data_IF_510260220587
#
_entry.id   IF_510260220587
#
_cell.length_a   1.000
_cell.length_b   1.000
_cell.length_c   1.000
_cell.angle_alpha   90.00
_cell.angle_beta   90.00
_cell.angle_gamma   90.00
#
_symmetry.space_group_name_H-M   'P 1'
#
loop_
_entity.id
_entity.type
_entity.pdbx_description
1 polymer ?
#
# COMPACT_ATOMS: atom_id res chain seq x y z
N UNK A 1 -67.39 15.86 -41.45
CA UNK A 1 -66.91 14.75 -42.10
C UNK A 1 -66.26 14.65 -42.95
N UNK A 2 -65.11 13.24 -42.40
CA UNK A 2 -64.26 12.59 -43.23
C UNK A 2 -64.45 10.85 -42.56
N UNK A 3 -64.88 9.85 -43.00
CA UNK A 3 -65.07 8.60 -42.62
C UNK A 3 -63.70 7.76 -42.96
N UNK A 4 -63.28 7.28 -41.65
CA UNK A 4 -62.05 6.16 -42.11
C UNK A 4 -63.24 4.79 -41.74
N UNK A 5 -62.94 4.22 -42.86
CA UNK A 5 -63.47 2.64 -42.88
C UNK A 5 -62.28 2.02 -42.22
N UNK A 6 -62.59 1.14 -41.48
CA UNK A 6 -62.01 -0.46 -41.23
C UNK A 6 -63.23 -1.63 -41.38
N UNK A 7 -62.97 -2.05 -42.54
CA UNK A 7 -63.28 -3.43 -42.29
C UNK A 7 -62.89 -4.97 -41.65
N UNK A 8 -63.66 -5.83 -40.98
CA UNK A 8 -63.30 -6.14 -39.60
C UNK A 8 -62.45 -7.52 -40.27
N UNK A 9 -61.40 -7.75 -39.39
CA UNK A 9 -61.19 -9.30 -39.42
C UNK A 9 -61.35 -9.61 -37.77
N UNK A 10 -62.06 -11.23 -38.00
CA UNK A 10 -62.56 -11.50 -36.59
C UNK A 10 -61.24 -12.17 -36.18
N UNK A 11 -61.02 -12.12 -34.91
CA UNK A 11 -59.91 -13.53 -34.34
C UNK A 11 -60.49 -13.72 -32.74
N UNK A 12 -61.16 -15.16 -32.48
CA UNK A 12 -61.46 -15.41 -31.58
C UNK A 12 -60.54 -15.37 -30.58
N UNK A 13 -60.61 -14.34 -29.54
CA UNK A 13 -59.82 -14.61 -28.08
C UNK A 13 -60.74 -13.78 -27.32
N UNK A 14 -61.47 -14.30 -25.95
CA UNK A 14 -62.29 -13.15 -24.83
C UNK A 14 -61.11 -11.81 -24.52
N UNK A 15 -61.19 -10.88 -24.90
CA UNK A 15 -60.85 -9.64 -24.77
C UNK A 15 -61.16 -9.49 -22.85
N UNK A 16 -60.49 -10.06 -22.29
CA UNK A 16 -61.39 -9.27 -21.07
C UNK A 16 -60.79 -8.01 -21.09
N UNK A 17 -61.73 -7.08 -21.19
CA UNK A 17 -61.84 -5.64 -21.05
C UNK A 17 -61.83 -5.58 -19.42
N UNK A 18 -60.18 -5.13 -19.14
CA UNK A 18 -60.22 -4.46 -17.85
C UNK A 18 -60.18 -2.78 -17.92
N UNK A 19 -61.57 -2.55 -17.70
CA UNK A 19 -62.38 -1.08 -17.72
C UNK A 19 -61.52 -0.20 -16.99
N UNK A 20 -60.29 0.28 -17.72
CA UNK A 20 -59.11 1.51 -16.97
C UNK A 20 -60.48 2.48 -16.36
N UNK A 21 -61.08 2.49 -15.24
CA UNK A 21 -61.64 3.88 -14.75
C UNK A 21 -60.24 4.26 -14.22
N UNK A 22 -59.84 5.54 -14.95
CA UNK A 22 -58.95 6.17 -14.13
C UNK A 22 -59.49 7.41 -13.37
N UNK A 23 -60.66 7.03 -11.98
CA UNK A 23 -61.12 8.77 -11.92
C UNK A 23 -60.16 9.20 -10.42
N UNK A 24 -59.55 10.55 -10.40
CA UNK A 24 -58.40 11.56 -10.00
C UNK A 24 -58.12 10.87 -8.59
N UNK A 25 -58.66 9.96 -8.25
CA UNK A 25 -59.06 9.66 -6.83
C UNK A 25 -58.44 7.98 -6.18
N UNK A 26 -58.70 7.52 -7.28
CA UNK A 26 -58.81 5.58 -6.83
C UNK A 26 -57.55 4.88 -6.89
N UNK A 27 -56.62 4.90 -8.11
CA UNK A 27 -55.49 4.28 -8.22
C UNK A 27 -55.86 3.69 -9.41
N UNK A 28 -54.40 3.03 -9.70
CA UNK A 28 -54.55 2.05 -10.74
C UNK A 28 -54.92 0.98 -10.09
N UNK A 29 -56.11 0.04 -10.57
CA UNK A 29 -56.64 -1.86 -10.42
C UNK A 29 -55.23 -2.68 -11.39
N UNK A 30 -54.16 -3.23 -10.70
CA UNK A 30 -53.70 -4.28 -11.39
C UNK A 30 -54.06 -6.02 -11.22
N UNK A 31 -54.14 -6.36 -12.75
CA UNK A 31 -54.27 -8.02 -12.50
C UNK A 31 -54.53 -8.71 -11.51
N UNK A 32 -55.17 -9.01 -10.72
CA UNK A 32 -55.24 -9.79 -9.71
C UNK A 32 -54.92 -11.90 -10.48
N UNK A 33 -54.20 -12.39 -9.79
CA UNK A 33 -53.68 -13.38 -10.58
C UNK A 33 -53.24 -14.44 -9.55
N UNK A 34 -53.82 -15.30 -9.38
CA UNK A 34 -53.30 -17.27 -8.56
C UNK A 34 -51.63 -17.04 -9.56
N UNK A 35 -50.87 -17.56 -8.48
CA UNK A 35 -49.58 -18.46 -8.78
C UNK A 35 -49.33 -19.44 -9.76
N UNK A 36 -50.64 -20.08 -9.75
CA UNK A 36 -51.01 -21.67 -10.58
C UNK A 36 -51.09 -20.83 -12.16
N UNK A 37 -51.83 -19.94 -12.43
CA UNK A 37 -52.30 -19.22 -13.06
C UNK A 37 -50.95 -18.91 -13.93
N UNK A 38 -50.42 -17.64 -12.98
CA UNK A 38 -49.07 -17.46 -13.74
C UNK A 38 -48.11 -18.87 -14.46
N UNK A 39 -48.30 -19.44 -13.09
CA UNK A 39 -47.12 -20.87 -14.05
C UNK A 39 -47.72 -21.73 -15.15
N UNK A 40 -49.22 -21.75 -15.29
CA UNK A 40 -50.16 -21.88 -16.49
C UNK A 40 -49.25 -21.15 -17.73
N UNK A 41 -49.02 -19.92 -17.70
CA UNK A 41 -48.80 -19.52 -18.76
C UNK A 41 -47.26 -18.72 -19.03
N UNK A 42 -46.35 -18.96 -18.07
CA UNK A 42 -45.25 -19.59 -18.83
C UNK A 42 -45.26 -20.82 -18.97
N UNK A 43 -46.05 -22.05 -18.53
CA UNK A 43 -45.36 -23.18 -19.89
C UNK A 43 -46.02 -22.78 -21.18
N UNK A 44 -46.79 -21.64 -21.57
CA UNK A 44 -46.99 -20.81 -22.96
C UNK A 44 -46.24 -20.58 -23.18
N UNK A 45 -45.42 -19.59 -22.87
CA UNK A 45 -44.04 -18.71 -23.12
C UNK A 45 -44.76 -17.36 -23.47
N UNK A 46 -46.07 -16.77 -22.29
CA UNK A 46 -46.41 -15.87 -22.42
C UNK A 46 -45.56 -14.51 -21.82
N UNK A 47 -44.20 -14.99 -21.36
CA UNK A 47 -43.62 -13.90 -20.15
C UNK A 47 -42.15 -14.15 -20.79
N UNK A 48 -41.67 -13.47 -21.50
CA UNK A 48 -40.59 -13.19 -22.01
C UNK A 48 -40.18 -11.95 -22.20
N UNK A 49 -39.42 -11.22 -22.81
CA UNK A 49 -38.79 -9.94 -22.35
C UNK A 49 -39.37 -8.62 -22.94
N UNK A 50 -40.19 -9.20 -23.89
CA UNK A 50 -41.34 -8.04 -23.79
C UNK A 50 -42.23 -7.75 -22.91
N UNK A 51 -42.42 -8.86 -22.15
CA UNK A 51 -43.11 -8.95 -21.19
C UNK A 51 -42.66 -8.33 -19.60
N UNK A 52 -41.11 -7.61 -19.74
CA UNK A 52 -40.35 -7.16 -18.68
C UNK A 52 -40.99 -5.94 -17.88
N UNK A 53 -40.95 -6.39 -16.61
CA UNK A 53 -41.84 -5.02 -15.29
C UNK A 53 -43.38 -4.86 -15.72
N UNK A 54 -43.95 -6.42 -15.75
CA UNK A 54 -45.55 -6.06 -15.80
C UNK A 54 -45.86 -6.21 -14.18
N UNK A 55 -46.45 -5.69 -13.69
CA UNK A 55 -47.02 -5.70 -12.52
C UNK A 55 -48.38 -6.35 -12.39
N UNK A 56 -48.33 -7.30 -11.62
CA UNK A 56 -49.50 -8.71 -11.26
C UNK A 56 -49.99 -8.19 -9.25
N UNK A 57 -51.18 -8.74 -9.02
CA UNK A 57 -51.05 -8.74 -7.43
C UNK A 57 -51.52 -10.11 -7.57
N UNK A 58 -50.16 -11.45 -6.72
CA UNK A 58 -50.54 -12.84 -6.72
C UNK A 58 -51.52 -13.05 -4.97
N UNK A 59 -52.47 -13.31 -5.43
CA UNK A 59 -53.85 -13.65 -4.93
C UNK A 59 -53.53 -15.10 -3.78
N UNK A 60 -53.01 -15.94 -4.42
CA UNK A 60 -52.57 -16.96 -3.85
C UNK A 60 -50.84 -17.50 -4.50
N UNK A 61 -49.97 -18.32 -4.04
CA UNK A 61 -49.07 -19.09 -4.40
C UNK A 61 -49.36 -19.97 -5.06
N UNK A 62 -48.41 -20.81 -6.28
CA UNK A 62 -48.51 -21.90 -7.23
C UNK A 62 -48.36 -22.97 -5.91
N UNK A 63 -49.43 -23.99 -6.29
CA UNK A 63 -48.95 -25.18 -5.27
C UNK A 63 -47.57 -25.75 -5.47
N UNK A 64 -47.60 -26.24 -3.89
CA UNK A 64 -46.17 -26.92 -3.80
C UNK A 64 -45.15 -27.61 -4.58
N UNK A 65 -45.71 -28.24 -5.68
CA UNK A 65 -45.84 -28.71 -6.80
C UNK A 65 -45.40 -27.99 -7.74
N UNK A 66 -45.95 -26.87 -8.05
CA UNK A 66 -45.97 -26.29 -9.24
C UNK A 66 -44.99 -24.81 -9.04
N UNK A 67 -44.09 -24.95 -8.05
CA UNK A 67 -43.16 -23.84 -7.57
C UNK A 67 -42.05 -23.94 -8.28
N UNK A 68 -42.29 -23.98 -9.34
CA UNK A 68 -40.81 -24.06 -10.05
C UNK A 68 -40.79 -23.13 -11.01
N UNK A 69 -39.48 -22.77 -12.03
CA UNK A 69 -39.13 -22.07 -13.28
C UNK A 69 -39.68 -20.64 -13.02
N UNK A 70 -40.32 -19.55 -13.68
CA UNK A 70 -40.58 -18.64 -13.54
C UNK A 70 -41.29 -18.16 -12.39
N UNK A 71 -41.95 -19.23 -11.33
CA UNK A 71 -42.57 -18.39 -10.46
C UNK A 71 -42.15 -18.94 -8.84
N UNK A 72 -40.93 -19.93 -8.82
CA UNK A 72 -40.58 -19.97 -7.77
C UNK A 72 -40.63 -19.16 -7.05
N UNK A 73 -40.38 -18.02 -6.64
CA UNK A 73 -39.88 -16.57 -5.69
C UNK A 73 -41.77 -16.70 -5.39
N UNK A 74 -42.22 -17.22 -5.92
CA UNK A 74 -44.20 -16.27 -5.50
C UNK A 74 -44.78 -17.35 -3.94
N UNK A 75 -43.96 -17.39 -3.02
CA UNK A 75 -44.01 -17.72 -1.33
C UNK A 75 -45.75 -17.77 -0.94
N UNK A 76 -46.40 -16.21 -1.35
CA UNK A 76 -47.47 -15.66 -0.60
C UNK A 76 -47.63 -14.70 -1.90
N UNK A 77 -48.97 -14.26 -1.08
CA UNK A 77 -49.64 -12.97 -1.58
C UNK A 77 -49.23 -11.85 -1.78
N UNK A 78 -49.26 -11.03 -2.76
CA UNK A 78 -48.33 -9.84 -2.97
C UNK A 78 -48.42 -9.25 -4.63
N UNK A 79 -47.68 -8.05 -4.40
CA UNK A 79 -47.39 -7.73 -5.70
C UNK A 79 -46.41 -8.23 -6.32
N UNK A 80 -46.17 -8.55 -7.13
CA UNK A 80 -44.80 -9.05 -7.76
C UNK A 80 -44.48 -8.75 -9.39
N UNK A 81 -43.62 -7.83 -9.80
CA UNK A 81 -43.30 -7.85 -11.26
C UNK A 81 -42.59 -8.85 -12.12
N UNK A 82 -42.43 -8.97 -13.19
CA UNK A 82 -42.16 -10.13 -14.23
C UNK A 82 -40.49 -9.75 -14.23
N UNK A 83 -39.68 -10.61 -13.90
CA UNK A 83 -38.20 -9.57 -14.39
C UNK A 83 -37.35 -10.36 -15.41
N UNK A 84 -37.22 -10.27 -16.76
CA UNK A 84 -37.08 -10.95 -17.90
C UNK A 84 -35.51 -11.09 -18.03
N UNK A 85 -34.63 -10.38 -16.95
CA UNK A 85 -33.07 -10.51 -17.03
C UNK A 85 -32.95 -11.78 -16.05
N UNK A 86 -33.76 -11.96 -15.27
CA UNK A 86 -33.53 -12.96 -14.65
C UNK A 86 -34.55 -14.04 -14.47
N UNK A 87 -35.52 -14.08 -15.41
CA UNK A 87 -36.59 -14.85 -16.15
C UNK A 87 -37.27 -15.47 -14.91
N UNK A 88 -37.87 -14.78 -13.89
CA UNK A 88 -38.97 -14.38 -12.89
C UNK A 88 -39.31 -13.64 -12.19
N UNK A 89 -40.31 -14.19 -11.49
CA UNK A 89 -41.26 -13.20 -10.96
C UNK A 89 -41.07 -12.62 -9.44
N UNK A 90 -40.59 -11.58 -9.03
CA UNK A 90 -39.75 -11.12 -8.29
C UNK A 90 -41.14 -10.07 -7.05
N UNK A 91 -40.85 -10.47 -5.70
CA UNK A 91 -41.84 -9.68 -5.00
C UNK A 91 -41.78 -8.40 -4.80
N UNK A 92 -42.27 -7.56 -4.94
CA UNK A 92 -42.28 -5.93 -4.78
C UNK A 92 -42.34 -6.13 -3.20
N UNK A 93 -41.49 -6.01 -2.06
CA UNK A 93 -41.16 -5.85 -0.91
C UNK A 93 -41.58 -4.46 -0.66
N UNK A 94 -42.30 -3.57 -0.36
CA UNK A 94 -42.14 -2.50 0.48
C UNK A 94 -41.69 -2.74 1.87
N UNK A 95 -40.13 -2.81 1.88
CA UNK A 95 -39.94 -2.57 3.43
C UNK A 95 -39.48 -1.48 3.53
N UNK A 96 -40.48 -0.49 4.61
CA UNK A 96 -40.04 0.84 5.22
C UNK A 96 -39.10 0.45 5.49
N UNK A 97 -37.83 1.35 4.93
CA UNK A 97 -36.20 0.94 5.32
C UNK A 97 -36.53 1.28 6.72
N UNK A 98 -36.54 0.20 7.59
CA UNK A 98 -36.11 0.20 8.79
C UNK A 98 -34.50 0.84 9.28
N UNK A 99 -34.66 2.39 10.09
CA UNK A 99 -33.29 2.19 10.31
C UNK A 99 -32.67 1.44 11.28
N UNK A 100 -31.08 0.98 10.73
CA UNK A 100 -30.86 -0.10 11.64
C UNK A 100 -30.33 0.56 13.08
N UNK A 101 -31.13 -1.11 14.00
CA UNK A 101 -31.54 -1.03 15.50
C UNK A 101 -30.04 -2.17 16.03
N UNK A 102 -29.33 -2.28 17.11
CA UNK A 102 -28.60 -3.19 17.01
C UNK A 102 -28.77 -3.21 18.66
N UNK A 103 -28.36 -4.30 19.21
CA UNK A 103 -28.56 -4.36 21.05
C UNK A 103 -26.82 -4.33 21.17
N UNK A 104 -25.87 -4.61 20.31
CA UNK A 104 -24.86 -4.27 20.92
C UNK A 104 -23.64 -4.71 19.66
N UNK A 105 -22.49 -3.70 20.06
CA UNK A 105 -21.55 -3.85 19.18
C UNK A 105 -20.36 -4.73 20.66
N UNK A 106 -20.08 -5.73 19.60
CA UNK A 106 -18.28 -6.65 19.94
C UNK A 106 -17.06 -6.49 19.52
N UNK A 107 -16.57 -4.81 20.05
CA UNK A 107 -15.51 -4.39 19.70
C UNK A 107 -14.00 -4.85 20.12
N UNK A 108 -14.57 -5.68 21.43
CA UNK A 108 -13.75 -6.42 22.06
C UNK A 108 -12.82 -7.38 21.35
N UNK A 109 -14.22 -8.11 20.32
CA UNK A 109 -14.02 -9.62 19.98
C UNK A 109 -13.53 -8.87 18.23
N UNK A 110 -13.36 -7.84 18.07
CA UNK A 110 -12.51 -7.36 16.43
C UNK A 110 -11.99 -8.22 16.54
N UNK A 111 -11.58 -9.03 14.63
CA UNK A 111 -10.75 -9.63 13.93
C UNK A 111 -9.74 -8.69 12.87
N UNK A 112 -8.87 -8.91 13.21
CA UNK A 112 -8.16 -7.89 12.12
C UNK A 112 -7.68 -8.83 11.37
N UNK A 113 -7.65 -8.81 10.02
CA UNK A 113 -7.17 -9.05 8.76
C UNK A 113 -6.02 -7.91 8.43
N UNK A 114 -5.12 -8.41 7.61
CA UNK A 114 -3.56 -7.84 6.68
C UNK A 114 -2.71 -7.36 8.35
N UNK A 115 -2.09 -6.75 7.98
CA UNK A 115 -0.96 -6.14 9.06
C UNK A 115 -0.19 -4.20 8.56
N UNK A 116 -0.22 -3.68 9.40
CA UNK A 116 -0.05 -1.99 9.46
C UNK A 116 1.40 -2.73 9.69
N UNK A 117 2.27 -1.45 8.76
CA UNK A 117 3.60 -1.49 8.95
C UNK A 117 3.60 0.19 8.74
N UNK A 118 4.56 1.00 9.58
CA UNK A 118 4.73 2.09 9.29
C UNK A 118 5.46 2.59 8.18
N UNK A 119 5.55 3.64 7.54
CA UNK A 119 5.22 4.64 6.08
C UNK A 119 5.02 3.61 5.09
N UNK A 120 4.03 2.30 5.10
CA UNK A 120 3.72 1.56 4.03
C UNK A 120 2.19 1.90 3.88
N UNK A 121 1.49 2.04 2.47
CA UNK A 121 0.43 2.02 2.41
C UNK A 121 -0.59 0.70 2.94
N UNK A 122 -2.00 0.63 4.14
CA UNK A 122 -2.65 -0.07 4.00
C UNK A 122 -2.98 -0.73 3.32
N UNK A 123 -2.73 -1.94 2.87
CA UNK A 123 -3.08 -2.76 1.38
C UNK A 123 -3.74 -3.88 1.83
N UNK A 124 -4.75 -4.18 1.70
CA UNK A 124 -5.76 -5.63 2.02
C UNK A 124 -6.07 -5.43 3.53
N UNK A 125 -6.25 -4.42 4.18
CA UNK A 125 -5.98 -4.41 5.51
C UNK A 125 -7.55 -4.17 6.05
N UNK A 126 -8.19 -5.13 6.71
CA UNK A 126 -9.85 -4.98 7.14
C UNK A 126 -9.69 -5.11 8.84
N UNK A 127 -10.67 -4.67 8.95
CA UNK A 127 -11.27 -5.05 10.47
C UNK A 127 -12.40 -6.02 10.49
N UNK A 128 -12.85 -7.32 11.19
CA UNK A 128 -14.65 -7.47 11.24
C UNK A 128 -14.79 -6.83 12.89
N UNK A 129 -15.52 -6.33 12.86
CA UNK A 129 -16.57 -6.01 14.17
C UNK A 129 -17.82 -6.48 14.02
N UNK A 130 -17.66 -8.37 15.15
CA UNK A 130 -19.53 -8.58 15.50
C UNK A 130 -20.25 -7.49 16.01
N UNK A 131 -21.31 -8.00 15.65
CA UNK A 131 -22.59 -7.08 16.58
C UNK A 131 -23.68 -7.88 16.85
N UNK A 132 -24.74 -8.47 17.85
CA UNK A 132 -25.73 -8.87 17.84
C UNK A 132 -27.06 -8.08 18.20
N UNK A 133 -28.42 -8.76 17.94
CA UNK A 133 -29.44 -8.52 17.97
C UNK A 133 -30.04 -7.13 16.73
N UNK A 134 -29.36 -6.87 15.64
CA UNK A 134 -29.49 -6.52 14.36
C UNK A 134 -31.62 -6.67 14.14
N UNK A 135 -31.76 -5.95 13.78
CA UNK A 135 -32.80 -5.86 13.08
C UNK A 135 -33.68 -5.85 11.47
N UNK A 136 -32.49 -6.04 10.86
CA UNK A 136 -32.51 -6.40 9.45
C UNK A 136 -32.52 -4.53 8.77
N UNK A 137 -32.29 -3.48 9.50
CA UNK A 137 -32.07 -2.38 8.71
C UNK A 137 -31.10 -1.99 8.19
N UNK A 138 -31.19 -0.75 7.51
CA UNK A 138 -30.23 0.12 6.87
C UNK A 138 -29.40 0.63 7.42
N UNK A 139 -27.91 0.56 7.76
CA UNK A 139 -27.15 1.26 7.94
C UNK A 139 -26.37 2.21 7.11
N UNK A 140 -25.82 3.83 7.10
CA UNK A 140 -24.86 4.46 6.11
C UNK A 140 -23.62 3.94 6.44
N UNK A 141 -23.13 4.24 5.15
CA UNK A 141 -21.57 4.42 4.79
C UNK A 141 -20.77 5.51 6.23
N UNK A 142 -19.79 4.41 6.87
CA UNK A 142 -19.46 5.62 7.53
C UNK A 142 -18.05 5.22 7.39
N UNK A 143 -17.24 6.49 7.51
CA UNK A 143 -15.64 6.90 7.84
C UNK A 143 -15.03 7.58 8.68
N UNK A 144 -14.34 6.70 9.43
CA UNK A 144 -13.75 6.67 10.81
C UNK A 144 -12.35 7.27 10.70
N UNK A 145 -11.28 8.35 10.85
CA UNK A 145 -10.19 8.52 11.09
C UNK A 145 -9.41 7.78 12.09
N UNK A 146 -8.61 7.35 12.33
CA UNK A 146 -7.61 6.75 13.47
C UNK A 146 -7.06 7.57 14.53
N UNK A 147 -7.16 7.61 16.02
CA UNK A 147 -6.78 8.17 16.61
C UNK A 147 -5.18 7.69 16.98
N UNK A 148 -4.50 8.17 17.63
CA UNK A 148 -2.73 7.61 18.19
C UNK A 148 -1.88 7.41 16.97
N UNK A 149 -2.23 6.97 15.97
CA UNK A 149 -1.39 7.21 14.93
C UNK A 149 -2.57 7.86 13.37
N UNK A 150 -1.95 8.59 12.98
CA UNK A 150 -2.98 9.48 12.15
C UNK A 150 -2.71 8.71 10.44
N UNK A 151 -3.01 9.96 9.97
CA UNK A 151 -3.24 9.45 8.38
C UNK A 151 -3.92 7.61 8.01
N UNK A 152 -4.35 6.91 8.90
CA UNK A 152 -5.34 5.94 8.85
C UNK A 152 -6.91 6.22 8.83
N UNK A 153 -7.66 5.79 7.92
CA UNK A 153 -8.76 5.72 7.91
C UNK A 153 -9.67 4.10 7.75
N UNK A 154 -10.79 3.85 9.00
CA UNK A 154 -11.62 3.18 8.47
C UNK A 154 -12.85 2.97 8.07
N UNK A 155 -13.25 2.51 6.91
CA UNK A 155 -14.73 2.56 5.81
C UNK A 155 -15.16 1.35 6.16
N UNK A 156 -16.67 2.12 6.51
CA UNK A 156 -17.95 1.29 6.19
C UNK A 156 -18.78 1.45 5.47
N UNK A 157 -18.84 0.67 4.15
CA UNK A 157 -19.72 0.71 3.05
C UNK A 157 -21.05 1.02 3.54
N UNK A 158 -22.47 1.58 2.99
CA UNK A 158 -23.47 0.91 3.73
C UNK A 158 -23.91 -0.20 3.15
N UNK A 159 -25.02 -0.79 4.14
CA UNK A 159 -25.57 -2.15 4.03
C UNK A 159 -26.78 -2.30 4.81
N UNK A 160 -26.33 -3.22 5.25
CA UNK A 160 -28.24 -3.64 5.95
C UNK A 160 -27.83 -4.82 7.10
N UNK A 161 -27.68 -4.74 7.69
CA UNK A 161 -28.14 -5.66 9.29
C UNK A 161 -28.89 -6.82 9.11
N UNK A 162 -27.61 -7.79 10.04
CA UNK A 162 -28.64 -9.04 9.81
C UNK A 162 -29.41 -9.09 10.48
N UNK A 163 -30.76 -9.91 10.76
CA UNK A 163 -31.65 -9.83 12.16
C UNK A 163 -30.78 -10.79 12.68
N UNK A 164 -30.61 -10.27 14.38
CA UNK A 164 -29.60 -11.23 15.44
C UNK A 164 -28.00 -10.82 15.29
N UNK A 165 -27.58 -11.84 15.00
CA UNK A 165 -26.12 -11.77 15.17
C UNK A 165 -25.74 -11.13 13.71
N UNK A 166 -24.41 -10.43 13.85
CA UNK A 166 -23.51 -10.54 12.68
C UNK A 166 -22.07 -9.64 12.28
N UNK A 167 -22.06 -9.62 11.08
CA UNK A 167 -20.25 -8.52 11.52
C UNK A 167 -20.34 -7.40 10.17
N UNK A 168 -19.57 -6.84 10.77
CA UNK A 168 -19.18 -5.15 10.27
C UNK A 168 -17.73 -5.34 9.67
N UNK A 169 -17.61 -5.00 8.35
CA UNK A 169 -16.37 -5.64 7.95
C UNK A 169 -16.09 -4.03 7.50
N UNK A 170 -14.73 -3.36 7.83
CA UNK A 170 -14.30 -1.93 7.76
C UNK A 170 -12.51 -2.25 6.90
N UNK A 171 -13.03 -1.38 6.27
CA UNK A 171 -11.61 -1.33 5.14
C UNK A 171 -10.67 -0.48 6.19
N UNK A 172 -8.83 -0.38 5.57
CA UNK A 172 -8.46 -0.17 6.35
C UNK A 172 -7.59 0.61 5.31
N UNK A 173 -7.59 2.37 5.00
CA UNK A 173 -6.73 2.63 4.00
C UNK A 173 -5.66 4.09 4.89
N UNK A 174 -4.86 4.02 3.57
CA UNK A 174 -3.78 5.13 4.49
C UNK A 174 -2.17 4.74 4.62
N UNK A 175 -1.25 5.12 4.84
CA UNK A 175 0.01 5.23 5.50
C UNK A 175 0.27 5.72 6.45
N UNK A 176 0.41 4.89 7.21
CA UNK A 176 0.85 5.31 9.10
C UNK A 176 2.57 5.73 9.07
N UNK A 177 2.57 6.68 10.01
CA UNK A 177 4.01 7.35 9.31
C UNK A 177 4.84 6.68 10.67
N UNK A 178 4.18 6.43 11.73
CA UNK A 178 5.04 6.11 12.87
C UNK A 178 4.41 4.31 13.07
N UNK A 179 5.29 3.53 14.46
CA UNK A 179 4.50 2.72 15.02
C UNK A 179 3.76 2.99 16.25
N UNK A 180 2.82 2.01 16.51
CA UNK A 180 2.22 2.21 17.73
C UNK A 180 0.64 1.48 17.63
N UNK A 181 -0.07 2.32 18.45
CA UNK A 181 -1.31 1.65 18.67
C UNK A 181 -2.46 2.66 17.85
N UNK A 182 -2.98 1.72 16.55
CA UNK A 182 -3.96 3.23 16.09
C UNK A 182 -5.41 2.66 16.66
N UNK A 183 -6.21 3.79 17.08
CA UNK A 183 -7.66 3.21 17.69
C UNK A 183 -8.79 3.96 16.68
N UNK A 184 -9.65 3.25 16.49
CA UNK A 184 -11.06 3.85 15.89
C UNK A 184 -12.05 3.70 16.27
N UNK A 185 -12.63 5.21 16.79
CA UNK A 185 -13.96 5.10 17.38
C UNK A 185 -14.98 4.92 16.27
N UNK A 186 -15.66 4.11 16.45
CA UNK A 186 -17.28 3.97 15.12
C UNK A 186 -18.51 3.97 16.32
N UNK A 187 -19.32 4.44 15.88
CA UNK A 187 -20.86 4.73 16.53
C UNK A 187 -22.02 4.21 14.79
N UNK A 188 -22.68 3.19 15.51
CA UNK A 188 -23.78 2.62 14.63
C UNK A 188 -24.86 2.55 15.37
N UNK A 189 -26.18 2.63 14.69
CA UNK A 189 -27.27 2.84 15.11
C UNK A 189 -27.63 3.29 16.88
N UNK A 190 -26.93 4.07 17.05
CA UNK A 190 -26.67 4.79 18.24
C UNK A 190 -25.97 4.28 19.42
N UNK A 191 -24.82 2.91 19.07
CA UNK A 191 -24.02 2.36 19.49
C UNK A 191 -22.50 2.52 19.66
N UNK A 192 -21.62 3.32 20.99
CA UNK A 192 -20.58 3.59 20.54
C UNK A 192 -19.57 2.80 20.72
N UNK A 193 -18.54 1.90 20.26
CA UNK A 193 -17.14 1.06 20.76
C UNK A 193 -16.00 1.59 19.67
N UNK A 194 -15.17 1.06 20.20
CA UNK A 194 -13.98 1.12 19.69
C UNK A 194 -13.29 0.01 19.22
N UNK A 195 -12.38 -0.13 18.63
CA UNK A 195 -11.09 -1.23 18.14
C UNK A 195 -10.02 -0.86 17.73
N UNK A 196 -9.22 -1.54 18.05
CA UNK A 196 -7.50 -0.98 17.72
C UNK A 196 -6.65 -1.80 16.79
N UNK A 197 -5.57 -1.39 15.92
CA UNK A 197 -4.60 -2.18 15.33
C UNK A 197 -3.30 -1.28 15.86
N UNK A 198 -2.43 -2.73 15.91
CA UNK A 198 -1.29 -2.40 16.09
C UNK A 198 -0.52 -2.23 14.82
N UNK A 199 0.14 -0.71 14.66
CA UNK A 199 1.39 -0.59 13.63
C UNK A 199 2.59 -1.04 14.19
N UNK A 200 2.92 -2.20 13.22
CA UNK A 200 4.33 -2.47 13.46
C UNK A 200 5.57 -1.46 12.76
N UNK A 201 7.01 -2.17 12.96
CA UNK A 201 7.80 -1.28 12.42
C UNK A 201 7.93 -2.12 11.12
N UNK A 202 8.41 -1.44 9.68
CA UNK A 202 8.37 -1.79 8.52
C UNK A 202 9.63 -2.84 8.87
N UNK A 203 9.44 -4.02 8.27
CA UNK A 203 10.43 -5.50 8.23
C UNK A 203 10.82 -5.76 6.49
N UNK A 204 10.50 -4.79 5.82
CA UNK A 204 10.82 -4.89 4.79
C UNK A 204 11.48 -3.46 4.07
N UNK A 205 12.67 -3.34 4.10
CA UNK A 205 12.96 -2.06 3.13
C UNK A 205 13.44 -1.91 1.99
N UNK A 206 13.36 -0.91 1.23
CA UNK A 206 13.55 -1.13 -0.03
C UNK A 206 15.34 -1.24 0.01
N UNK A 207 15.54 -2.22 -1.07
CA UNK A 207 17.01 -2.34 -1.13
C UNK A 207 17.79 -1.47 -2.42
N UNK A 208 17.03 -0.12 -2.86
CA UNK A 208 17.55 0.87 -3.65
C UNK A 208 16.62 1.88 -3.64
N UNK A 209 16.88 3.06 -3.76
CA UNK A 209 16.24 4.61 -3.73
C UNK A 209 16.54 5.22 -5.03
N UNK A 210 15.86 5.70 -6.55
CA UNK A 210 15.54 5.91 -7.26
C UNK A 210 16.13 8.09 -7.15
N UNK A 211 17.11 7.76 -7.54
CA UNK A 211 17.83 9.02 -7.29
C UNK A 211 17.81 9.57 -9.33
N UNK A 212 17.81 11.00 -9.26
CA UNK A 212 18.29 11.89 -10.72
C UNK A 212 20.04 12.36 -10.28
N UNK A 213 20.27 11.48 -11.27
CA UNK A 213 21.76 11.83 -11.67
C UNK A 213 21.72 12.41 -12.96
N UNK A 214 22.49 13.76 -13.16
CA UNK A 214 22.14 14.51 -14.36
C UNK A 214 21.19 14.25 -15.54
N UNK A 215 19.92 14.56 -14.90
CA UNK A 215 18.47 14.24 -15.10
C UNK A 215 18.20 13.09 -15.31
N UNK A 216 19.08 11.59 -15.63
CA UNK A 216 18.36 10.26 -15.22
C UNK A 216 18.18 9.67 -14.10
N UNK A 217 17.05 8.79 -14.31
CA UNK A 217 16.93 8.29 -12.74
C UNK A 217 17.86 6.58 -12.86
N UNK A 218 18.34 6.50 -11.77
CA UNK A 218 18.92 5.70 -11.31
C UNK A 218 18.88 4.85 -10.13
N UNK A 219 19.60 3.70 -9.60
CA UNK A 219 18.91 3.04 -8.43
C UNK A 219 20.39 3.22 -7.58
N UNK A 220 20.36 4.08 -6.55
CA UNK A 220 21.81 3.66 -5.30
C UNK A 220 21.22 3.04 -4.47
N UNK A 221 21.90 1.41 -3.81
CA UNK A 221 21.39 1.01 -2.66
C UNK A 221 21.22 1.91 -1.51
N UNK A 222 19.93 1.15 -1.10
CA UNK A 222 19.86 2.39 0.10
C UNK A 222 20.51 1.57 1.61
N UNK A 223 21.46 1.00 1.28
CA UNK A 223 22.87 0.82 2.69
C UNK A 223 23.93 0.54 1.91
N UNK A 224 24.86 0.63 2.80
CA UNK A 224 26.35 0.75 2.50
C UNK A 224 26.33 -1.19 2.45
N UNK A 225 27.44 -1.49 1.87
CA UNK A 225 27.83 -2.68 1.33
C UNK A 225 28.37 -3.57 2.83
N UNK A 226 28.07 -4.32 3.59
CA UNK A 226 28.33 -5.18 4.40
C UNK A 226 27.23 -4.85 5.68
N UNK A 227 26.70 -3.69 5.08
CA UNK A 227 25.14 -3.21 5.93
C UNK A 227 24.20 -4.45 6.95
N UNK A 228 23.46 -4.77 7.69
CA UNK A 228 22.85 -5.31 8.51
C UNK A 228 21.27 -5.02 6.93
N UNK A 229 20.83 -5.85 6.50
CA UNK A 229 19.75 -5.67 5.54
C UNK A 229 17.93 -5.65 6.38
N UNK A 230 18.46 -6.51 7.48
CA UNK A 230 16.98 -6.11 8.18
C UNK A 230 16.76 -5.08 9.12
N UNK A 231 17.98 -3.94 8.97
CA UNK A 231 17.81 -2.46 9.83
C UNK A 231 17.06 -2.18 9.17
N UNK A 232 16.45 -0.52 9.47
CA UNK A 232 16.22 0.43 8.52
C UNK A 232 17.26 1.12 8.33
N UNK A 233 17.38 1.70 6.74
CA UNK A 233 18.43 2.45 6.37
C UNK A 233 18.58 3.63 6.46
N UNK A 234 17.09 4.36 6.98
CA UNK A 234 17.22 5.74 7.59
C UNK A 234 17.61 5.50 8.91
N UNK A 235 17.92 5.00 10.11
CA UNK A 235 17.56 4.91 11.12
C UNK A 235 19.49 4.59 11.33
N UNK A 236 19.63 5.40 11.86
CA UNK A 236 21.37 5.76 12.42
C UNK A 236 21.88 4.81 13.38
N UNK A 237 22.60 3.20 13.17
CA UNK A 237 22.98 2.20 13.99
C UNK A 237 24.39 1.77 13.96
N UNK A 238 24.95 0.98 14.46
CA UNK A 238 26.27 0.66 14.15
C UNK A 238 26.25 -0.47 13.35
N UNK A 239 24.72 -1.01 12.71
CA UNK A 239 24.06 -2.84 12.03
C UNK A 239 23.91 -1.61 10.79
N UNK A 240 23.83 -0.53 10.49
CA UNK A 240 23.76 0.27 9.19
C UNK A 240 24.95 0.68 8.46
N UNK A 241 26.39 0.86 9.48
CA UNK A 241 27.16 1.57 9.20
C UNK A 241 28.03 1.01 7.41
N UNK A 242 27.87 -0.08 7.73
CA UNK A 242 28.85 -0.96 6.56
C UNK A 242 30.13 -1.41 6.62
N UNK A 243 30.99 -2.13 5.67
CA UNK A 243 32.27 -2.30 6.18
C UNK A 243 32.99 -1.33 5.35
N UNK A 244 34.17 -1.42 5.70
CA UNK A 244 35.34 -0.66 5.20
C UNK A 244 36.25 -1.06 4.19
N UNK A 245 36.53 -0.47 3.09
CA UNK A 245 37.43 -1.02 1.69
C UNK A 245 38.37 -0.58 1.44
N UNK A 246 39.36 -0.85 1.05
CA UNK A 246 40.76 -0.20 0.45
C UNK A 246 40.24 -0.12 -0.82
N UNK A 247 40.67 1.39 -1.75
CA UNK A 247 40.15 1.53 -2.59
C UNK A 247 40.86 0.60 -3.93
N UNK A 248 40.32 -0.17 -4.60
CA UNK A 248 40.76 -1.08 -5.86
C UNK A 248 40.80 -2.32 -4.93
N UNK A 249 40.27 -2.93 -4.19
CA UNK A 249 40.16 -4.34 -3.29
C UNK A 249 38.82 -4.83 -3.16
N UNK A 250 38.41 -5.74 -3.79
CA UNK A 250 37.20 -6.76 -3.46
C UNK A 250 36.66 -6.94 -2.26
N UNK A 251 37.59 -7.20 -1.22
CA UNK A 251 36.96 -8.05 0.27
C UNK A 251 37.54 -6.38 1.50
N UNK A 252 36.25 -6.61 2.13
CA UNK A 252 36.68 -5.48 3.40
C UNK A 252 37.61 -6.04 4.13
N UNK A 253 37.93 -4.82 4.67
CA UNK A 253 39.70 -4.84 5.48
C UNK A 253 39.38 -4.79 6.72
N UNK A 254 37.87 -4.02 7.42
CA UNK A 254 37.16 -3.66 8.88
C UNK A 254 35.84 -3.76 8.10
N UNK A 255 35.17 -3.97 9.77
CA UNK A 255 33.40 -3.46 10.05
C UNK A 255 33.34 -2.54 10.99
N UNK A 256 32.15 -2.67 11.14
CA UNK A 256 31.94 -1.42 12.18
C UNK A 256 31.93 -2.12 13.51
N UNK A 257 32.57 -3.28 13.55
CA UNK A 257 32.87 -3.79 14.63
C UNK A 257 34.18 -4.09 15.25
N UNK A 258 35.04 -3.62 14.40
CA UNK A 258 36.17 -3.72 14.76
C UNK A 258 37.28 -2.58 15.71
N UNK A 259 37.64 -3.10 16.30
CA UNK A 259 38.29 -2.11 17.10
C UNK A 259 39.03 -0.65 16.47
N UNK A 260 38.91 0.23 17.16
CA UNK A 260 39.27 1.83 16.63
C UNK A 260 40.83 1.90 17.03
N UNK A 261 41.64 1.04 17.40
CA UNK A 261 42.39 0.88 17.41
C UNK A 261 43.60 0.22 15.75
N UNK A 262 44.78 0.05 15.85
CA UNK A 262 45.42 -0.29 14.91
C UNK A 262 44.99 -1.52 14.85
N UNK A 263 44.95 -2.04 13.06
CA UNK A 263 44.97 -3.08 12.87
C UNK A 263 46.22 -3.44 12.31
N UNK A 264 46.58 -5.19 12.96
CA UNK A 264 47.86 -5.72 12.71
C UNK A 264 47.52 -6.27 11.07
N UNK A 265 48.93 -5.90 10.37
CA UNK A 265 48.84 -6.51 9.03
C UNK A 265 47.97 -5.30 7.62
N UNK A 266 47.80 -4.03 8.60
CA UNK A 266 47.21 -3.28 7.51
C UNK A 266 48.22 -2.73 6.17
N UNK A 267 47.60 -2.91 5.24
CA UNK A 267 48.21 -3.01 3.70
C UNK A 267 48.29 -1.45 3.72
N UNK A 268 49.68 -1.06 2.94
CA UNK A 268 50.00 0.43 2.98
C UNK A 268 49.73 0.49 1.46
N UNK A 269 49.88 -0.82 0.59
CA UNK A 269 50.13 -0.95 -0.92
C UNK A 269 49.00 -0.26 -1.37
N UNK A 270 49.07 0.39 -2.72
CA UNK A 270 48.00 1.25 -3.19
C UNK A 270 47.31 0.13 -4.14
N UNK A 271 46.42 -0.12 -4.66
CA UNK A 271 45.97 -0.77 -5.87
C UNK A 271 46.80 0.02 -7.26
N UNK A 272 46.19 -0.86 -8.14
CA UNK A 272 47.17 -0.58 -9.37
C UNK A 272 45.22 0.31 -9.85
N UNK A 273 46.21 1.54 -11.04
CA UNK A 273 44.67 2.15 -11.77
C UNK A 273 43.87 1.14 -12.75
N UNK A 274 42.49 1.01 -12.64
CA UNK A 274 41.30 0.90 -13.34
C UNK A 274 40.80 -0.65 -12.48
N UNK A 275 41.28 -0.64 -10.98
CA UNK A 275 41.38 -1.52 -10.16
C UNK A 275 39.48 -2.15 -10.02
N UNK A 276 38.70 -0.95 -9.96
CA UNK A 276 37.57 -1.05 -10.04
C UNK A 276 36.75 -0.77 -11.07
N UNK A 277 37.36 0.59 -11.69
CA UNK A 277 36.79 0.92 -13.33
C UNK A 277 37.58 0.39 -14.70
N UNK A 278 37.46 -0.21 -15.39
CA UNK A 278 38.28 -0.58 -16.37
C UNK A 278 37.37 0.36 -17.57
N UNK A 279 36.50 1.08 -17.56
CA UNK A 279 36.23 2.01 -18.74
C UNK A 279 36.16 3.61 -18.09
N UNK A 280 35.30 3.92 -18.12
CA UNK A 280 35.94 5.76 -17.82
C UNK A 280 35.06 5.93 -16.73
N UNK A 281 34.94 7.85 -16.83
CA UNK A 281 33.91 8.08 -15.62
C UNK A 281 32.67 8.63 -16.82
N UNK A 282 32.60 8.77 -17.80
CA UNK A 282 31.48 8.44 -18.15
C UNK A 282 30.38 7.35 -18.67
N UNK A 283 31.84 6.39 -18.93
CA UNK A 283 31.21 4.95 -19.38
C UNK A 283 31.65 4.12 -18.50
N UNK A 284 31.60 3.94 -17.30
CA UNK A 284 31.85 2.98 -16.47
C UNK A 284 32.05 1.71 -16.28
N UNK A 285 32.66 0.73 -16.75
CA UNK A 285 32.85 -0.34 -16.69
C UNK A 285 33.74 -1.47 -15.25
N UNK A 286 32.29 -1.63 -14.74
CA UNK A 286 33.08 -3.01 -13.54
C UNK A 286 33.87 -3.72 -13.76
N UNK A 287 34.69 -4.27 -12.66
CA UNK A 287 35.72 -5.27 -12.92
C UNK A 287 35.41 -6.02 -11.91
N UNK A 288 36.51 -7.20 -11.87
CA UNK A 288 36.00 -8.33 -10.98
C UNK A 288 36.40 -7.80 -9.00
N UNK A 289 37.69 -6.81 -9.46
CA UNK A 289 37.88 -6.30 -7.84
C UNK A 289 36.83 -5.36 -7.22
N UNK A 290 35.79 -4.64 -8.02
CA UNK A 290 34.61 -4.27 -7.90
C UNK A 290 33.60 -5.29 -6.99
N UNK A 291 33.52 -4.70 -5.99
CA UNK A 291 32.74 -5.52 -4.35
C UNK A 291 30.85 -5.64 -4.67
N UNK A 292 30.40 -4.43 -5.52
CA UNK A 292 28.89 -4.28 -5.62
C UNK A 292 28.65 -6.03 -6.15
N UNK A 293 27.30 -6.12 -5.65
CA UNK A 293 26.65 -6.93 -6.24
C UNK A 293 26.28 -6.69 -8.03
N UNK A 294 25.74 -7.69 -8.47
CA UNK A 294 25.43 -8.11 -9.90
C UNK A 294 24.11 -6.68 -10.31
N UNK A 295 24.33 -6.45 -11.42
CA UNK A 295 23.81 -4.93 -11.78
C UNK A 295 24.00 -3.73 -11.08
N UNK A 296 25.42 -3.63 -10.06
CA UNK A 296 25.45 -3.22 -9.33
C UNK A 296 27.13 -2.12 -9.64
N UNK A 297 27.52 -1.50 -9.26
CA UNK A 297 28.69 -0.99 -9.23
C UNK A 297 29.28 0.19 -8.53
N UNK A 298 30.79 0.52 -8.00
CA UNK A 298 30.56 1.72 -7.46
C UNK A 298 30.65 2.87 -8.79
N UNK A 299 30.05 4.15 -7.78
CA UNK A 299 29.58 5.12 -8.60
C UNK A 299 30.88 6.25 -8.84
N UNK A 300 30.81 6.76 -10.08
CA UNK A 300 32.19 7.44 -10.39
C UNK A 300 32.23 8.87 -9.70
N UNK A 301 32.98 9.44 -9.58
CA UNK A 301 32.93 11.28 -9.29
C UNK A 301 32.01 11.69 -9.51
N UNK A 302 31.91 11.97 -10.75
CA UNK A 302 30.86 12.32 -11.58
C UNK A 302 29.50 12.21 -11.11
N UNK A 303 29.56 10.76 -10.95
CA UNK A 303 27.81 10.72 -10.61
C UNK A 303 27.78 11.25 -9.11
N UNK A 304 28.69 10.77 -8.71
CA UNK A 304 28.64 11.68 -6.92
C UNK A 304 28.35 13.27 -6.75
N UNK A 305 29.02 14.12 -7.71
CA UNK A 305 28.84 15.19 -7.80
C UNK A 305 27.96 15.72 -8.17
N UNK A 306 26.93 14.50 -9.61
CA UNK A 306 25.49 15.67 -10.15
C UNK A 306 25.01 14.83 -9.18
N UNK A 307 24.65 13.65 -8.21
CA UNK A 307 24.00 13.23 -7.17
C UNK A 307 23.54 14.46 -6.39
N UNK A 308 24.94 15.22 -5.67
CA UNK A 308 24.80 16.14 -5.00
C UNK A 308 24.31 17.12 -5.35
N UNK A 309 24.59 18.00 -6.10
CA UNK A 309 24.32 19.19 -7.09
C UNK A 309 22.46 18.74 -7.37
N UNK A 310 21.57 17.55 -7.42
CA UNK A 310 20.77 17.69 -7.88
C UNK A 310 19.49 16.94 -7.05
N UNK A 311 20.47 17.78 -5.23
CA UNK A 311 19.88 17.02 -4.53
C UNK A 311 19.92 17.71 -2.89
N UNK A 312 19.01 17.85 -2.05
CA UNK A 312 18.70 18.75 -0.76
C UNK A 312 19.54 17.90 0.44
N UNK A 313 20.25 18.32 1.54
CA UNK A 313 20.18 17.87 2.43
C UNK A 313 19.79 18.50 3.84
N UNK A 314 20.08 17.38 4.43
CA UNK A 314 19.72 17.62 6.42
C UNK A 314 20.86 16.82 6.85
N UNK A 315 21.30 16.82 8.10
CA UNK A 315 21.81 16.48 9.36
C UNK A 315 21.06 15.24 10.31
N UNK A 316 21.33 14.53 10.64
CA UNK A 316 20.24 13.52 11.61
C UNK A 316 21.89 13.26 12.88
N UNK A 317 21.18 12.77 14.26
CA UNK A 317 22.01 12.60 15.09
C UNK A 317 22.89 13.67 15.70
N UNK A 318 23.61 12.83 16.71
CA UNK A 318 24.67 13.04 17.33
C UNK A 318 26.11 13.67 16.48
N UNK A 319 26.47 14.95 16.05
CA UNK A 319 28.14 14.94 15.61
C UNK A 319 29.07 14.77 16.18
N UNK A 320 30.06 14.53 16.25
CA UNK A 320 31.46 14.03 17.11
C UNK A 320 32.13 15.51 16.16
N UNK A 321 32.89 16.61 17.60
CA UNK A 321 33.33 17.60 17.54
C UNK A 321 35.18 17.23 16.97
N UNK A 322 35.59 16.13 17.66
CA UNK A 322 36.44 15.69 17.85
C UNK A 322 36.92 14.24 17.51
N UNK A 323 37.92 13.93 17.19
CA UNK A 323 38.37 12.73 16.33
C UNK A 323 38.23 11.32 17.51
N UNK A 324 38.14 11.48 18.82
CA UNK A 324 38.43 10.91 20.26
C UNK A 324 37.06 11.14 20.97
N UNK A 325 35.74 11.29 20.23
CA UNK A 325 35.03 11.39 20.97
C UNK A 325 33.37 10.55 19.76
N UNK A 326 34.05 10.12 18.91
CA UNK A 326 33.63 9.70 17.56
C UNK A 326 33.77 8.15 17.34
N UNK A 327 34.35 7.35 18.59
CA UNK A 327 34.31 5.71 17.99
C UNK A 327 33.33 5.35 18.05
N UNK A 328 32.62 5.36 19.06
CA UNK A 328 31.30 4.66 19.86
C UNK A 328 29.91 5.20 19.21
N UNK A 329 29.55 6.18 18.49
CA UNK A 329 28.79 6.95 18.16
C UNK A 329 28.63 6.82 16.77
N UNK A 330 27.19 6.06 16.61
CA UNK A 330 26.33 5.45 16.00
C UNK A 330 25.47 6.51 15.13
N UNK A 331 25.37 7.60 15.42
CA UNK A 331 23.86 7.83 15.36
C UNK A 331 24.20 9.29 14.18
N UNK A 332 25.12 9.58 14.05
CA UNK A 332 25.43 10.58 12.84
C UNK A 332 25.20 9.84 11.61
N UNK A 333 24.49 11.11 10.74
CA UNK A 333 24.34 10.83 9.36
C UNK A 333 23.90 12.45 9.09
N UNK A 334 23.96 12.47 7.21
CA UNK A 334 23.83 12.99 6.21
C UNK A 334 22.58 12.32 5.64
N UNK A 335 21.44 13.15 5.46
CA UNK A 335 19.92 12.23 4.66
C UNK A 335 20.27 13.42 3.44
N UNK A 336 19.96 13.05 2.07
CA UNK A 336 19.39 13.84 0.95
C UNK A 336 18.17 13.56 0.87
N UNK A 337 18.05 14.48 0.41
CA UNK A 337 16.22 14.29 -0.46
C UNK A 337 16.64 14.36 -1.95
N UNK A 338 16.30 13.70 -3.00
CA UNK A 338 16.50 13.63 -4.29
C UNK A 338 15.45 12.89 -5.10
N UNK A 339 14.83 13.22 -5.85
CA UNK A 339 14.03 13.10 -6.75
C UNK A 339 12.44 12.54 -6.10
N UNK A 340 12.51 13.58 -4.66
CA UNK A 340 11.31 13.20 -4.03
C UNK A 340 11.51 11.92 -3.03
N UNK A 341 12.44 10.90 -2.91
CA UNK A 341 13.35 10.34 -2.66
C UNK A 341 13.97 10.23 -1.54
N UNK A 342 14.45 9.92 -0.01
CA UNK A 342 15.70 9.81 0.65
C UNK A 342 16.69 8.73 0.83
N UNK A 343 17.79 9.30 0.97
CA UNK A 343 19.04 9.10 1.00
C UNK A 343 19.96 9.05 2.38
N UNK A 344 19.95 8.53 3.19
CA UNK A 344 20.60 8.56 4.05
C UNK A 344 22.13 7.85 3.97
N UNK A 345 22.78 8.39 4.76
CA UNK A 345 24.22 8.39 4.20
C UNK A 345 25.24 8.31 6.00
N UNK A 346 24.99 6.88 6.93
CA UNK A 346 25.97 7.31 8.05
C UNK A 346 27.33 7.61 7.65
N UNK A 347 27.55 8.52 9.02
CA UNK A 347 29.13 8.90 9.25
C UNK A 347 29.79 8.14 9.84
N UNK A 348 30.43 7.35 9.36
CA UNK A 348 30.99 5.94 9.62
C UNK A 348 32.61 6.31 10.04
N UNK A 349 32.90 7.58 9.62
CA UNK A 349 34.44 8.01 9.74
C UNK A 349 35.41 6.99 8.54
N UNK A 350 36.30 6.88 8.61
CA UNK A 350 37.41 6.22 7.96
C UNK A 350 38.57 5.59 8.99
N UNK A 351 38.91 4.22 7.83
CA UNK A 351 40.66 3.58 8.41
C UNK A 351 41.41 3.87 8.10
N UNK A 352 42.30 4.57 8.74
CA UNK A 352 43.65 5.77 8.48
C UNK A 352 44.76 4.40 7.64
N UNK A 353 45.37 4.90 6.31
CA UNK A 353 45.71 4.12 5.13
C UNK A 353 47.46 4.12 6.17
N UNK A 354 47.47 4.54 6.97
CA UNK A 354 49.06 3.99 7.84
C UNK A 354 49.24 2.57 8.38
N UNK A 355 47.86 2.51 9.12
CA UNK A 355 47.82 1.63 10.71
C UNK A 355 46.35 0.99 10.74
N UNK A 356 45.56 0.97 9.99
CA UNK A 356 44.29 0.69 9.87
C UNK A 356 43.54 1.62 10.60
N UNK A 357 43.70 2.54 12.03
CA UNK A 357 43.63 2.61 12.98
C UNK A 357 41.84 3.69 12.68
N UNK A 358 40.68 3.59 13.37
CA UNK A 358 39.57 4.32 13.11
C UNK A 358 40.06 5.85 13.26
N UNK A 359 39.56 6.58 12.41
CA UNK A 359 39.22 7.91 12.28
C UNK A 359 37.87 8.63 12.06
N UNK A 360 37.83 9.86 13.13
CA UNK A 360 36.46 10.94 12.03
C UNK A 360 35.03 10.24 12.27
N UNK A 361 34.90 9.36 12.74
CA UNK A 361 33.19 8.64 12.89
C UNK A 361 32.37 9.50 14.13
N UNK A 362 31.38 9.81 13.23
CA UNK A 362 30.61 10.93 13.81
C UNK A 362 31.18 12.34 13.22
N UNK A 363 31.68 12.49 12.58
CA UNK A 363 32.44 13.87 12.69
C UNK A 363 32.28 14.31 10.96
N UNK A 364 32.67 13.02 10.16
CA UNK A 364 32.99 12.84 8.42
C UNK A 364 32.91 11.93 7.93
N UNK A 365 32.01 11.38 7.03
CA UNK A 365 31.49 10.86 6.11
C UNK A 365 32.45 10.66 4.91
N UNK A 366 32.80 9.46 4.64
CA UNK A 366 33.80 9.12 3.60
C UNK A 366 33.14 7.70 2.86
N UNK A 367 33.15 8.10 1.28
CA UNK A 367 32.55 7.12 0.53
C UNK A 367 33.11 7.14 -0.97
N UNK A 368 33.52 5.89 -1.25
CA UNK A 368 34.30 5.20 -2.55
C UNK A 368 33.95 5.94 -4.09
N UNK A 369 34.69 6.71 -4.49
CA UNK A 369 33.80 6.23 -5.83
C UNK A 369 35.25 5.23 -6.74
N UNK A 370 34.65 4.74 -7.40
CA UNK A 370 35.72 4.06 -8.74
C UNK A 370 36.36 4.89 -9.91
N UNK A 371 36.66 6.40 -9.28
CA UNK A 371 37.58 7.54 -10.18
C UNK A 371 39.18 7.34 -9.34
N UNK A 372 39.82 7.30 -10.30
CA UNK A 372 41.46 7.01 -9.81
C UNK A 372 41.87 8.43 -9.72
N UNK A 373 42.69 9.37 -8.97
CA UNK A 373 43.84 10.20 -8.98
C UNK A 373 45.14 10.22 -8.96
N UNK A 374 45.90 10.03 -10.03
CA UNK A 374 47.37 9.87 -9.60
C UNK A 374 47.19 8.57 -8.35
N UNK A 375 48.09 8.65 -7.76
CA UNK A 375 48.72 7.83 -6.45
C UNK A 375 47.13 7.58 -5.12
N UNK A 376 46.26 8.20 -5.42
CA UNK A 376 44.80 8.29 -4.95
C UNK A 376 43.67 7.86 -5.96
N UNK A 377 42.36 7.98 -4.92
CA UNK A 377 41.51 7.85 -5.72
C UNK A 377 40.52 9.00 -4.97
N UNK A 378 38.99 9.38 -5.79
CA UNK A 378 38.27 10.16 -5.52
C UNK A 378 37.13 9.15 -4.01
N UNK A 379 36.86 9.75 -3.41
CA UNK A 379 35.35 9.88 -2.55
C UNK A 379 35.11 10.64 -2.24
N UNK A 380 33.69 10.65 -2.25
CA UNK A 380 32.78 11.71 -1.62
C UNK A 380 32.37 11.86 0.12
N UNK A 381 32.92 12.79 0.27
CA UNK A 381 33.06 12.52 1.92
C UNK A 381 32.14 14.31 2.18
N UNK A 382 32.01 14.51 3.43
CA UNK A 382 31.11 15.51 4.29
C UNK A 382 30.92 15.38 5.19
N UNK A 383 30.96 16.75 6.02
CA UNK A 383 30.48 16.64 6.94
C UNK A 383 29.36 17.39 7.80
N UNK A 384 29.30 18.32 8.88
CA UNK A 384 27.99 19.08 8.77
C UNK A 384 27.45 20.29 7.93
N UNK A 385 28.30 20.81 7.22
CA UNK A 385 28.57 22.06 6.65
C UNK A 385 28.63 22.09 5.02
N UNK A 386 29.02 20.36 5.21
CA UNK A 386 29.20 20.42 3.48
C UNK A 386 29.99 19.51 2.80
N UNK A 387 29.60 18.91 1.33
CA UNK A 387 29.69 17.54 0.79
C UNK A 387 30.63 17.89 -0.52
N UNK A 388 31.61 17.15 -0.28
CA UNK A 388 32.46 17.51 -1.73
C UNK A 388 33.24 16.08 -1.72
N UNK A 389 33.91 16.00 -3.56
CA UNK A 389 34.27 14.95 -3.91
C UNK A 389 35.92 15.02 -4.01
N UNK A 390 36.03 14.49 -3.33
CA UNK A 390 38.15 14.88 -2.72
C UNK A 390 38.65 13.62 -3.17
N UNK A 391 40.44 13.86 -3.52
CA UNK A 391 41.30 12.71 -3.67
C UNK A 391 41.64 12.19 -2.27
N UNK A 392 41.78 10.66 -1.90
CA UNK A 392 42.68 10.63 -0.73
C UNK A 392 43.22 9.45 -1.19
N UNK A 393 44.10 8.76 -0.47
CA UNK A 393 44.45 7.63 -0.37
C UNK A 393 44.13 6.41 -0.39
N UNK A 394 45.06 5.54 -1.63
CA UNK A 394 43.85 4.19 -1.89
C UNK A 394 43.75 3.19 -0.55
N UNK A 395 44.91 3.73 0.46
CA UNK A 395 45.04 2.94 1.63
C UNK A 395 43.96 2.93 2.70
N UNK A 396 43.35 3.94 2.60
CA UNK A 396 42.38 4.18 3.80
C UNK A 396 41.50 3.59 3.08
N UNK A 397 40.70 3.16 4.35
CA UNK A 397 39.13 2.12 4.08
C UNK A 397 38.03 3.53 4.47
N UNK A 398 37.34 3.21 3.35
CA UNK A 398 36.18 4.01 3.41
C UNK A 398 34.66 3.26 3.33
N UNK A 399 33.81 3.63 3.45
CA UNK A 399 32.32 3.12 3.08
C UNK A 399 32.06 3.07 1.79
N UNK A 400 31.41 1.81 0.94
CA UNK A 400 30.96 1.96 0.00
C UNK A 400 29.22 1.62 -0.40
N UNK A 401 28.86 2.53 -1.70
CA UNK A 401 27.61 2.73 -1.28
C UNK A 401 27.26 2.65 -3.01
N UNK A 402 27.17 1.30 -3.42
CA UNK A 402 26.21 1.45 -4.86
C UNK A 402 25.06 1.53 -5.51
N UNK A 403 25.72 1.83 -6.99
CA UNK A 403 24.88 2.32 -8.08
C UNK A 403 24.62 1.56 -8.82
N UNK A 404 23.56 1.27 -9.83
CA UNK A 404 23.13 0.34 -11.06
C UNK A 404 24.05 0.72 -11.65
N UNK A 405 24.45 -0.41 -12.79
CA UNK A 405 25.61 -0.35 -14.21
C UNK A 405 24.93 0.58 -15.21
#
# INVERSE_FOLDING_TARGET
MRKIYLLPTIFFGSLFYGQTFIDASEGLIIPRLTGNFLQTAELKGVYSNAKDAILVYVTAPPDPERRTGQVEGIDSKGFYYFDAASNRWVRIISRGSATAALSQLLCSSSTNIGILEATRPASGVSVIVPYNGGNGGVYPALSVPSMGITNLNATLYQGNLSVGGGFLVFNITGIPLTTGTAIFNINIAGKDCSFSLQVQPKTKFDDVVNVSINGQIRQIMSRNLGANPTQDPDVPSQAIMGDYFQWGKRNAVATPYTPDVAIAGWSTEGAADKAWNSGTETNPLKTVNDPCPSGFRLPTRNEWVQFNSASTSSTIGTWATTPTNGPTNFTAAIVFNNNGNTLTLPVSGYRNEASGSLQNRARFGYYWSSTESSTSAYALNFGISAVNATAYTRGDGFSIRCISE
#
